data_IF_568944196723
#
_entry.id   IF_568944196723
#
_cell.length_a   1.000
_cell.length_b   1.000
_cell.length_c   1.000
_cell.angle_alpha   90.00
_cell.angle_beta   90.00
_cell.angle_gamma   90.00
#
_symmetry.space_group_name_H-M   'P 1'
#
loop_
_entity.id
_entity.type
_entity.pdbx_description
1 polymer ?
#
# COMPACT_ATOMS: atom_id res chain seq x y z
N UNK A 1 7.81 74.25 -31.42
CA UNK A 1 7.02 73.37 -31.29
C UNK A 1 8.18 71.88 -31.80
N UNK A 2 8.95 71.89 -30.81
CA UNK A 2 9.47 70.89 -30.90
C UNK A 2 9.53 70.02 -29.27
N UNK A 3 8.67 69.11 -28.64
CA UNK A 3 9.04 68.54 -27.44
C UNK A 3 8.55 67.36 -26.91
N UNK A 4 7.09 66.80 -27.71
CA UNK A 4 6.28 65.70 -27.39
C UNK A 4 7.12 64.47 -28.16
N UNK A 5 7.79 64.25 -29.43
CA UNK A 5 8.12 63.05 -29.99
C UNK A 5 9.33 62.67 -28.99
N UNK A 6 10.20 63.26 -28.72
CA UNK A 6 11.45 63.18 -27.78
C UNK A 6 10.81 62.30 -26.71
N UNK A 7 10.41 63.30 -25.52
CA UNK A 7 9.40 62.53 -24.09
C UNK A 7 8.94 61.01 -24.71
N UNK A 8 8.32 60.61 -25.76
CA UNK A 8 7.49 59.62 -26.15
C UNK A 8 8.67 58.44 -26.33
N UNK A 9 9.35 58.84 -26.84
CA UNK A 9 10.66 57.75 -27.62
C UNK A 9 11.27 57.45 -26.05
N UNK A 10 11.67 57.99 -25.33
CA UNK A 10 12.74 58.18 -24.04
C UNK A 10 11.83 57.31 -23.25
N UNK A 11 10.60 57.69 -22.81
CA UNK A 11 9.70 56.35 -22.10
C UNK A 11 9.50 55.27 -22.91
N UNK A 12 9.73 54.99 -23.99
CA UNK A 12 9.44 53.99 -24.39
C UNK A 12 10.92 53.27 -24.60
N UNK A 13 12.03 53.78 -24.27
CA UNK A 13 13.35 52.78 -23.89
C UNK A 13 13.50 52.80 -22.35
N UNK A 14 13.22 53.82 -21.49
CA UNK A 14 13.23 53.17 -20.11
C UNK A 14 12.42 52.29 -19.91
N UNK A 15 10.55 52.01 -20.73
CA UNK A 15 10.09 50.47 -20.33
C UNK A 15 10.59 49.69 -21.08
N UNK A 16 11.16 49.86 -22.00
CA UNK A 16 12.37 48.60 -22.49
C UNK A 16 13.32 47.84 -22.14
N UNK A 17 14.31 48.63 -20.98
CA UNK A 17 15.14 48.70 -19.85
C UNK A 17 14.94 47.83 -18.56
N UNK A 18 13.82 48.55 -18.01
CA UNK A 18 12.92 48.03 -16.92
C UNK A 18 12.47 46.55 -17.20
N UNK A 19 11.66 45.92 -18.70
CA UNK A 19 11.23 44.66 -18.76
C UNK A 19 12.63 43.79 -19.24
N UNK A 20 13.46 44.67 -19.56
CA UNK A 20 14.62 43.45 -19.51
C UNK A 20 15.32 42.95 -18.68
N UNK A 21 15.63 43.82 -17.15
CA UNK A 21 15.92 44.09 -16.06
C UNK A 21 15.25 42.63 -15.30
N UNK A 22 14.10 43.09 -15.20
CA UNK A 22 12.76 42.10 -14.88
C UNK A 22 12.68 40.85 -15.34
N UNK A 23 13.28 40.51 -17.13
CA UNK A 23 13.10 39.20 -17.11
C UNK A 23 13.79 38.45 -16.83
N UNK A 24 15.27 38.71 -16.97
CA UNK A 24 16.33 38.33 -16.26
C UNK A 24 16.25 38.07 -14.93
N UNK A 25 16.19 38.43 -14.09
CA UNK A 25 16.10 38.07 -12.76
C UNK A 25 14.78 37.29 -12.08
N UNK A 26 13.50 37.27 -12.99
CA UNK A 26 12.55 36.40 -12.86
C UNK A 26 13.51 34.87 -13.72
N UNK A 27 13.50 34.74 -14.84
CA UNK A 27 13.97 34.21 -15.52
C UNK A 27 14.97 33.11 -14.43
N UNK A 28 16.15 33.79 -14.35
CA UNK A 28 17.61 32.94 -13.34
C UNK A 28 16.83 32.59 -11.95
N UNK A 29 15.33 33.14 -11.16
CA UNK A 29 14.71 32.80 -10.03
C UNK A 29 14.58 31.52 -10.60
N UNK A 30 13.14 31.32 -11.42
CA UNK A 30 12.11 30.57 -12.09
C UNK A 30 13.05 29.08 -12.65
N UNK A 31 14.63 29.06 -12.87
CA UNK A 31 15.44 28.14 -13.57
C UNK A 31 16.15 28.02 -11.97
N UNK A 32 16.61 28.61 -11.15
CA UNK A 32 16.76 28.22 -9.61
C UNK A 32 15.99 26.97 -9.03
N UNK A 33 14.36 27.51 -9.16
CA UNK A 33 13.93 26.64 -8.18
C UNK A 33 13.27 25.54 -8.84
N UNK A 34 13.04 25.49 -10.73
CA UNK A 34 13.01 24.16 -11.03
C UNK A 34 13.71 23.18 -10.71
N UNK A 35 15.31 23.43 -11.20
CA UNK A 35 16.78 22.84 -10.79
C UNK A 35 16.45 22.11 -9.66
N UNK A 36 16.21 23.28 -8.87
CA UNK A 36 15.91 22.15 -6.75
C UNK A 36 14.53 21.64 -6.94
N UNK A 37 13.49 21.72 -7.70
CA UNK A 37 12.58 20.83 -8.07
C UNK A 37 12.66 19.59 -8.60
N UNK A 38 13.48 19.67 -9.84
CA UNK A 38 13.87 18.75 -10.70
C UNK A 38 15.24 17.56 -9.60
N UNK A 39 15.71 18.42 -9.00
CA UNK A 39 16.42 17.47 -8.22
C UNK A 39 16.01 16.72 -6.73
N UNK A 40 15.02 17.28 -6.24
CA UNK A 40 14.11 16.77 -5.23
C UNK A 40 13.40 15.64 -6.04
N UNK A 41 12.35 15.88 -7.18
CA UNK A 41 11.87 14.72 -7.80
C UNK A 41 12.69 14.00 -8.27
N UNK A 42 14.11 13.87 -8.62
CA UNK A 42 15.07 12.35 -9.32
C UNK A 42 15.29 12.39 -7.96
N UNK A 43 15.92 12.81 -6.93
CA UNK A 43 16.43 12.10 -5.61
C UNK A 43 15.06 11.28 -4.80
N UNK A 44 13.71 11.76 -5.41
CA UNK A 44 12.18 11.10 -4.29
C UNK A 44 11.70 10.01 -5.70
N UNK A 45 12.04 10.16 -7.04
CA UNK A 45 11.76 8.85 -7.95
C UNK A 45 11.95 7.82 -7.78
N UNK A 46 13.49 7.34 -7.24
CA UNK A 46 14.45 5.96 -7.18
C UNK A 46 13.45 5.33 -6.06
N UNK A 47 13.18 6.24 -4.77
CA UNK A 47 12.64 5.62 -3.74
C UNK A 47 10.87 5.18 -3.87
N UNK A 48 10.39 6.09 -4.90
CA UNK A 48 8.96 5.72 -5.10
C UNK A 48 8.85 4.59 -6.23
N UNK A 49 9.72 4.50 -7.04
CA UNK A 49 9.47 3.22 -7.41
C UNK A 49 10.22 1.80 -7.25
N UNK A 50 10.86 1.98 -5.90
CA UNK A 50 11.36 0.60 -5.89
C UNK A 50 9.88 0.24 -4.48
N UNK A 51 9.08 1.30 -3.77
CA UNK A 51 8.67 1.22 -2.97
C UNK A 51 7.17 0.26 -3.85
N UNK A 52 6.70 0.99 -4.92
CA UNK A 52 5.49 1.23 -5.67
C UNK A 52 5.61 -0.89 -6.28
N UNK A 53 7.01 -0.94 -6.78
CA UNK A 53 7.36 -2.28 -6.35
C UNK A 53 7.24 -3.54 -5.55
N UNK A 54 7.88 -3.03 -4.65
CA UNK A 54 7.35 -3.85 -3.18
C UNK A 54 6.39 -3.64 -2.88
N UNK A 55 5.72 -2.96 -2.71
CA UNK A 55 4.07 -2.96 -2.06
C UNK A 55 3.16 -3.56 -3.51
N UNK A 56 3.30 -3.56 -4.30
CA UNK A 56 2.62 -4.43 -5.25
C UNK A 56 2.68 -5.77 -5.17
N UNK A 57 4.28 -6.29 -5.18
CA UNK A 57 4.19 -7.81 -4.95
C UNK A 57 3.93 -8.45 -3.72
N UNK A 58 3.78 -7.26 -2.57
CA UNK A 58 3.47 -7.57 -1.09
C UNK A 58 1.64 -8.13 -1.82
N UNK A 59 1.17 -6.92 -2.16
CA UNK A 59 -0.13 -7.04 -2.10
C UNK A 59 -0.78 -8.42 -3.18
N UNK A 60 0.07 -8.72 -3.74
CA UNK A 60 -0.16 -10.08 -5.30
C UNK A 60 0.22 -11.14 -3.49
N UNK A 61 1.33 -11.36 -3.23
CA UNK A 61 0.97 -12.46 -2.36
C UNK A 61 0.10 -12.55 -1.10
N UNK A 62 -0.44 -11.40 -0.67
CA UNK A 62 -1.84 -11.80 0.75
C UNK A 62 -2.60 -11.80 -0.72
N UNK A 63 -2.89 -11.21 -1.79
CA UNK A 63 -4.09 -12.07 -2.50
C UNK A 63 -3.93 -13.33 -2.74
N UNK A 64 -2.93 -14.10 -2.94
CA UNK A 64 -2.38 -15.57 -3.15
C UNK A 64 -3.28 -15.99 -1.75
N UNK A 65 -2.56 -15.65 -0.95
CA UNK A 65 -3.23 -15.87 0.51
C UNK A 65 -4.23 -16.21 0.57
N UNK A 66 -5.00 -15.12 0.72
CA UNK A 66 -6.33 -14.89 0.76
C UNK A 66 -7.24 -15.56 -0.17
N UNK A 67 -6.58 -16.24 -1.01
CA UNK A 67 -7.52 -16.99 -2.20
C UNK A 67 -7.46 -18.47 -1.89
N UNK A 68 -6.48 -19.10 -0.73
CA UNK A 68 -5.83 -19.85 -0.34
C UNK A 68 -6.86 -20.46 1.22
N UNK A 69 -6.56 -19.24 1.38
CA UNK A 69 -7.99 -19.19 2.92
C UNK A 69 -9.52 -19.85 2.66
N UNK A 70 -9.69 -18.91 1.20
CA UNK A 70 -11.39 -19.23 1.07
C UNK A 70 -10.98 -20.67 0.93
N UNK A 71 -10.46 -20.73 -0.19
CA UNK A 71 -10.71 -22.61 -0.90
C UNK A 71 -10.78 -23.83 0.52
N UNK A 72 -9.60 -23.31 1.89
CA UNK A 72 -10.16 -23.76 2.77
C UNK A 72 -11.30 -23.71 3.67
N UNK A 73 -11.59 -22.45 3.79
CA UNK A 73 -13.06 -22.50 4.29
C UNK A 73 -14.37 -23.17 3.38
N UNK A 74 -14.00 -23.10 1.93
CA UNK A 74 -15.09 -23.88 1.20
C UNK A 74 -15.28 -25.48 1.49
N UNK A 75 -13.33 -26.10 1.64
CA UNK A 75 -13.07 -27.35 2.35
C UNK A 75 -13.85 -27.86 3.57
N UNK A 76 -13.76 -26.48 4.19
CA UNK A 76 -14.59 -26.78 5.85
C UNK A 76 -15.63 -27.18 5.94
N UNK A 77 -16.50 -26.16 4.91
CA UNK A 77 -17.97 -26.17 4.89
C UNK A 77 -18.50 -27.88 4.07
N UNK A 78 -18.02 -28.18 3.12
CA UNK A 78 -17.92 -29.73 2.70
C UNK A 78 -17.75 -30.77 3.93
N UNK A 79 -16.84 -30.43 4.50
CA UNK A 79 -16.43 -31.28 5.35
C UNK A 79 -17.80 -31.18 6.73
N UNK A 80 -18.57 -30.52 6.92
CA UNK A 80 -19.12 -30.24 7.87
C UNK A 80 -20.59 -30.47 6.91
N UNK A 81 -20.80 -30.66 5.72
CA UNK A 81 -22.10 -31.40 5.25
C UNK A 81 -21.22 -32.80 5.08
N UNK A 82 -20.67 -33.52 4.82
CA UNK A 82 -20.25 -34.59 5.01
C UNK A 82 -20.75 -34.75 6.49
N UNK A 83 -20.15 -34.50 7.99
CA UNK A 83 -20.20 -34.75 8.88
C UNK A 83 -21.99 -34.90 9.34
N UNK A 84 -22.69 -33.56 8.75
CA UNK A 84 -23.89 -33.71 9.07
C UNK A 84 -24.74 -35.00 8.83
N UNK A 85 -24.44 -35.20 7.12
CA UNK A 85 -24.67 -36.48 7.01
C UNK A 85 -24.82 -37.07 7.28
N UNK A 86 -23.55 -37.87 7.53
CA UNK A 86 -23.06 -39.20 8.95
C UNK A 86 -23.66 -39.17 10.09
N UNK A 87 -23.29 -37.56 10.59
CA UNK A 87 -24.11 -38.03 11.77
C UNK A 87 -25.62 -38.61 12.22
N UNK A 88 -26.36 -37.78 11.28
CA UNK A 88 -27.78 -37.76 10.58
C UNK A 88 -27.94 -39.16 10.83
N UNK A 89 -27.07 -39.97 9.81
CA UNK A 89 -27.24 -41.72 9.15
C UNK A 89 -27.19 -42.41 10.47
N UNK A 90 -26.07 -42.18 10.99
CA UNK A 90 -25.58 -43.04 12.55
C UNK A 90 -27.17 -42.73 13.31
N UNK A 91 -27.03 -41.86 13.75
CA UNK A 91 -28.57 -41.75 14.80
C UNK A 91 -29.51 -42.42 14.39
N UNK A 92 -30.32 -42.24 12.93
CA UNK A 92 -31.15 -42.53 12.21
C UNK A 92 -31.40 -44.19 12.29
N UNK A 93 -29.91 -45.07 11.99
CA UNK A 93 -30.08 -46.52 11.73
C UNK A 93 -29.59 -47.02 12.76
N UNK A 94 -29.25 -46.50 13.71
CA UNK A 94 -28.21 -47.46 14.86
C UNK A 94 -28.49 -46.86 16.31
N UNK A 95 -29.58 -45.60 16.48
CA UNK A 95 -29.55 -44.93 17.86
C UNK A 95 -28.33 -45.43 18.65
N UNK A 96 -27.26 -44.85 17.78
CA UNK A 96 -26.05 -45.42 18.54
C UNK A 96 -25.73 -43.57 18.80
N UNK A 97 -24.36 -43.66 19.89
CA UNK A 97 -23.34 -42.64 20.26
C UNK A 97 -22.91 -41.74 18.76
N UNK A 98 -23.07 -41.01 18.24
CA UNK A 98 -22.34 -40.16 16.67
C UNK A 98 -20.95 -40.02 17.45
N UNK A 99 -20.56 -39.36 18.56
CA UNK A 99 -18.88 -40.16 18.72
C UNK A 99 -18.09 -41.15 19.44
N UNK A 100 -18.89 -42.38 18.40
CA UNK A 100 -18.30 -43.19 18.12
C UNK A 100 -17.75 -43.88 17.02
N UNK A 101 -18.43 -43.15 15.76
CA UNK A 101 -18.18 -43.75 14.81
C UNK A 101 -17.13 -43.45 13.87
N UNK A 102 -16.31 -43.85 13.26
CA UNK A 102 -15.36 -43.95 12.85
C UNK A 102 -14.96 -43.05 11.86
N UNK A 103 -15.67 -42.49 11.11
CA UNK A 103 -15.90 -41.86 10.23
C UNK A 103 -16.58 -40.04 10.49
N UNK A 104 -16.96 -40.16 11.51
CA UNK A 104 -17.30 -38.90 12.50
C UNK A 104 -16.36 -38.67 12.95
N UNK A 105 -15.29 -39.70 13.59
CA UNK A 105 -14.04 -38.71 14.22
C UNK A 105 -12.95 -38.64 13.56
N UNK A 106 -13.12 -39.34 11.90
CA UNK A 106 -11.72 -38.83 11.02
C UNK A 106 -12.78 -37.54 10.32
N UNK A 107 -13.72 -37.39 10.14
CA UNK A 107 -14.21 -35.99 9.55
C UNK A 107 -13.73 -34.81 10.59
N UNK A 108 -14.25 -35.53 12.04
CA UNK A 108 -13.43 -34.08 12.83
C UNK A 108 -12.24 -33.61 12.63
N UNK A 109 -11.35 -34.94 12.82
CA UNK A 109 -9.67 -34.53 12.34
C UNK A 109 -9.43 -33.71 11.33
N UNK A 110 -10.33 -34.09 10.46
CA UNK A 110 -9.96 -33.47 8.49
C UNK A 110 -10.10 -31.82 9.02
N UNK A 111 -11.12 -31.83 9.56
CA UNK A 111 -11.98 -30.29 9.63
C UNK A 111 -10.74 -29.46 10.75
N UNK A 112 -10.35 -30.14 11.83
CA UNK A 112 -9.65 -29.41 12.56
C UNK A 112 -8.21 -29.30 12.26
N UNK A 113 -7.80 -30.25 11.17
CA UNK A 113 -6.14 -29.98 10.38
C UNK A 113 -6.62 -28.49 9.51
N UNK A 114 -7.61 -28.56 9.01
CA UNK A 114 -7.80 -27.61 7.90
C UNK A 114 -8.35 -26.26 8.31
N UNK A 115 -8.76 -25.79 9.79
CA UNK A 115 -8.47 -25.13 10.69
C UNK A 115 -7.64 -24.77 11.15
N UNK A 116 -6.10 -25.45 11.66
CA UNK A 116 -4.93 -25.31 11.53
C UNK A 116 -4.42 -24.52 10.22
N UNK A 117 -4.79 -24.67 9.21
CA UNK A 117 -3.97 -24.50 8.30
C UNK A 117 -4.52 -22.76 7.93
N UNK A 118 -5.97 -22.74 8.70
CA UNK A 118 -6.65 -21.40 8.07
C UNK A 118 -5.44 -20.28 9.36
N UNK A 119 -4.91 -20.95 10.50
CA UNK A 119 -4.68 -19.86 11.36
C UNK A 119 -3.25 -19.59 10.69
N UNK A 120 -2.19 -20.71 10.14
CA UNK A 120 -1.35 -20.63 9.56
C UNK A 120 -1.23 -19.16 8.19
N UNK A 121 -2.49 -19.73 7.83
CA UNK A 121 -2.12 -18.57 6.59
C UNK A 121 -3.11 -17.04 7.09
N UNK A 122 -3.78 -17.00 8.34
CA UNK A 122 -4.34 -16.19 9.18
C UNK A 122 -2.39 -14.74 9.46
N UNK A 123 -2.25 -15.78 10.19
CA UNK A 123 -0.39 -15.24 10.76
C UNK A 123 0.16 -14.91 9.81
N UNK A 124 0.36 -15.53 8.39
CA UNK A 124 0.93 -15.50 7.19
C UNK A 124 0.89 -13.85 6.50
N UNK A 125 -0.46 -13.18 7.01
CA UNK A 125 -1.54 -12.59 6.04
C UNK A 125 -1.19 -11.60 7.49
N UNK A 126 -0.83 -11.52 8.55
CA UNK A 126 -0.76 -10.58 9.63
C UNK A 126 1.19 -10.29 9.68
N UNK A 127 1.98 -11.41 9.34
CA UNK A 127 3.05 -11.07 9.05
C UNK A 127 3.39 -10.26 8.03
N UNK A 128 2.91 -9.96 6.57
CA UNK A 128 3.01 -9.35 5.47
C UNK A 128 2.55 -7.50 6.19
N UNK A 129 1.73 -7.67 6.91
CA UNK A 129 1.45 -6.28 7.13
C UNK A 129 2.52 -5.71 7.99
N UNK A 130 2.41 -6.42 9.04
CA UNK A 130 3.68 -6.09 10.06
C UNK A 130 4.67 -5.51 9.78
N UNK A 131 5.44 -5.71 8.53
CA UNK A 131 6.49 -5.58 7.43
C UNK A 131 6.84 -4.17 7.39
N UNK A 132 6.07 -3.06 7.81
CA UNK A 132 6.22 -1.69 7.43
C UNK A 132 7.81 -1.44 7.50
N UNK A 133 8.40 -1.03 7.02
CA UNK A 133 10.01 -0.19 7.77
C UNK A 133 9.42 1.04 8.78
N UNK A 134 9.95 0.40 10.00
CA UNK A 134 9.91 1.67 10.79
C UNK A 134 11.06 2.90 10.30
N UNK A 135 10.92 3.84 9.45
CA UNK A 135 11.77 5.10 9.16
C UNK A 135 11.23 5.95 10.36
N UNK A 136 12.42 5.19 11.42
CA UNK A 136 12.84 6.58 12.62
C UNK A 136 12.92 8.04 11.63
N UNK A 137 11.93 8.66 12.10
CA UNK A 137 11.94 10.13 11.96
C UNK A 137 12.65 10.27 13.36
N UNK A 138 13.54 10.39 13.75
CA UNK A 138 14.38 11.63 14.34
C UNK A 138 14.46 12.45 14.05
N UNK A 139 13.69 13.41 14.66
CA UNK A 139 13.15 14.80 14.88
C UNK A 139 14.14 15.44 15.99
N UNK A 140 15.34 15.86 15.28
CA UNK A 140 15.98 16.64 16.19
C UNK A 140 15.88 18.01 16.32
N UNK A 141 14.83 18.11 16.79
CA UNK A 141 14.48 19.60 17.34
C UNK A 141 14.66 20.07 18.72
N UNK A 142 15.90 20.49 19.22
CA UNK A 142 16.25 21.11 19.79
C UNK A 142 16.76 22.30 19.87
N UNK A 143 16.06 23.53 19.52
CA UNK A 143 16.82 25.17 19.31
C UNK A 143 17.10 25.43 20.56
N UNK A 144 18.57 26.29 20.10
CA UNK A 144 18.51 27.65 21.38
C UNK A 144 18.68 27.21 22.69
N UNK A 145 20.05 27.71 23.19
CA UNK A 145 20.56 29.29 24.34
C UNK A 145 21.88 29.41 23.73
N UNK A 146 22.32 30.95 23.57
CA UNK A 146 23.47 31.40 24.50
C UNK A 146 23.39 33.36 24.04
#
# INVERSE_FOLDING_TARGET
MANLWEKVKQTLEQSAKSIKETTAATAKTVADTASKVALTVAEKSKDIAVTIGDKTQEAVAVGQLKIKQYNLNRDISNKFDELGARAFEVIKNNGKNVYSDAEVIKLIKEVKNLESKIDQIENKIEDAKTKEPEQETTTSSQGETD
#
